data_IF_557785930241
#
_entry.id   IF_557785930241
#
_cell.length_a   1.000
_cell.length_b   1.000
_cell.length_c   1.000
_cell.angle_alpha   90.00
_cell.angle_beta   90.00
_cell.angle_gamma   90.00
#
_symmetry.space_group_name_H-M   'P 1'
#
loop_
_entity.id
_entity.type
_entity.pdbx_description
1 polymer ?
#
# COMPACT_ATOMS: atom_id res chain seq x y z
N UNK A 1 49.90 -5.75 6.06
CA UNK A 1 49.01 -5.73 5.31
C UNK A 1 47.90 -4.69 5.78
N UNK A 2 47.04 -4.05 5.06
CA UNK A 2 45.95 -3.93 5.65
C UNK A 2 44.33 -4.63 5.31
N UNK A 3 43.99 -5.15 5.87
CA UNK A 3 42.35 -5.39 5.33
C UNK A 3 41.69 -4.91 4.36
N UNK A 4 41.39 -5.48 3.43
CA UNK A 4 40.67 -5.38 2.52
C UNK A 4 39.06 -5.50 2.80
N UNK A 5 37.64 -4.85 2.92
CA UNK A 5 36.41 -5.15 2.91
C UNK A 5 36.16 -6.03 1.92
N UNK A 6 35.49 -6.77 2.11
CA UNK A 6 34.64 -7.49 1.48
C UNK A 6 33.22 -7.35 1.11
N UNK A 7 33.33 -7.24 -0.53
CA UNK A 7 31.89 -6.41 -1.14
C UNK A 7 30.69 -7.18 -0.50
N UNK A 8 30.28 -8.37 -0.44
CA UNK A 8 29.31 -8.58 -0.12
C UNK A 8 28.42 -8.37 1.31
N UNK A 9 29.63 -8.85 2.62
CA UNK A 9 29.51 -8.98 3.41
C UNK A 9 30.00 -7.77 4.54
N UNK A 10 30.89 -6.69 4.01
CA UNK A 10 30.88 -5.51 4.63
C UNK A 10 29.88 -4.21 4.18
N UNK A 11 28.55 -4.39 5.08
CA UNK A 11 27.21 -3.78 4.85
C UNK A 11 27.93 -2.60 5.55
N UNK A 12 27.28 -1.60 5.12
CA UNK A 12 27.21 0.08 5.59
C UNK A 12 25.44 0.22 5.92
N UNK A 13 25.84 1.08 7.47
CA UNK A 13 24.53 1.25 8.61
C UNK A 13 24.46 2.38 8.60
N UNK A 14 23.12 2.94 9.19
CA UNK A 14 22.72 4.12 9.29
C UNK A 14 21.58 4.29 10.68
N UNK A 15 22.16 4.94 11.32
CA UNK A 15 21.51 5.33 12.66
C UNK A 15 20.34 5.91 12.55
N UNK A 16 18.98 5.39 13.19
CA UNK A 16 17.71 6.27 13.11
C UNK A 16 17.44 6.78 14.83
N UNK A 17 16.68 8.02 15.18
CA UNK A 17 16.72 8.01 16.03
C UNK A 17 14.82 7.79 16.01
N UNK A 18 14.11 7.32 16.81
CA UNK A 18 12.68 7.40 16.92
C UNK A 18 12.02 7.44 18.26
N UNK A 19 11.49 8.52 18.69
CA UNK A 19 10.88 8.83 20.16
C UNK A 19 12.06 8.60 20.97
N UNK A 20 12.42 7.99 21.69
CA UNK A 20 13.55 7.83 22.72
C UNK A 20 14.46 6.35 22.53
N UNK A 21 14.73 6.39 21.43
CA UNK A 21 14.73 4.73 20.79
C UNK A 21 15.79 5.05 19.74
N UNK A 22 16.91 4.29 19.52
CA UNK A 22 17.90 4.36 18.95
C UNK A 22 18.27 2.98 17.64
N UNK A 23 18.30 3.45 16.61
CA UNK A 23 18.02 2.15 15.37
C UNK A 23 19.44 1.99 14.80
N UNK A 24 20.19 1.03 14.70
CA UNK A 24 20.90 0.61 13.81
C UNK A 24 20.69 -0.10 12.70
N UNK A 25 20.71 0.10 11.70
CA UNK A 25 20.08 -0.91 10.77
C UNK A 25 21.11 -0.53 9.22
N UNK A 26 20.84 -1.52 8.14
CA UNK A 26 21.62 -1.40 7.11
C UNK A 26 21.15 -0.29 6.44
N UNK A 27 22.08 0.68 5.87
CA UNK A 27 21.85 1.52 4.85
C UNK A 27 21.12 1.73 3.35
N UNK A 28 22.01 -0.22 2.65
CA UNK A 28 21.61 -0.28 1.52
C UNK A 28 20.27 0.00 1.09
N UNK A 29 18.83 -0.94 1.33
CA UNK A 29 17.30 -0.46 1.43
C UNK A 29 17.21 0.70 1.60
N UNK A 30 17.55 1.47 2.14
CA UNK A 30 17.35 2.72 1.94
C UNK A 30 17.59 3.95 0.99
N UNK A 31 18.68 3.30 0.30
CA UNK A 31 19.92 4.04 -0.87
C UNK A 31 19.28 3.34 -2.64
N UNK A 32 18.76 2.54 -2.13
CA UNK A 32 18.08 1.89 -3.37
C UNK A 32 17.04 2.28 -3.68
N UNK A 33 16.33 2.75 -2.93
CA UNK A 33 14.99 3.71 -3.30
C UNK A 33 15.32 5.49 -3.62
N UNK A 34 15.34 5.45 -4.74
CA UNK A 34 15.77 6.35 -5.91
C UNK A 34 14.69 7.85 -5.58
N UNK A 35 13.66 7.25 -4.66
CA UNK A 35 12.42 8.79 -4.32
C UNK A 35 12.78 9.42 -3.03
N UNK A 36 12.46 10.62 -2.88
CA UNK A 36 12.53 11.17 -1.58
C UNK A 36 11.97 10.16 -0.05
N UNK A 37 12.12 10.72 0.90
CA UNK A 37 13.38 11.56 1.52
C UNK A 37 14.49 10.83 1.63
N UNK A 38 15.12 9.47 1.73
CA UNK A 38 16.02 9.17 2.22
C UNK A 38 17.40 9.40 0.43
N UNK A 39 17.11 9.49 -0.47
CA UNK A 39 17.50 9.43 -1.72
C UNK A 39 18.04 10.87 -1.04
N UNK A 40 16.85 12.29 -1.00
CA UNK A 40 17.77 13.49 -0.51
C UNK A 40 18.71 13.39 0.43
N UNK A 41 18.55 12.66 1.68
CA UNK A 41 18.98 12.90 2.66
C UNK A 41 20.70 11.95 2.50
N UNK A 42 20.62 11.25 1.78
CA UNK A 42 21.86 10.96 1.67
C UNK A 42 22.55 11.46 0.47
N UNK A 43 22.17 12.27 -0.19
CA UNK A 43 22.46 13.15 -1.44
C UNK A 43 22.95 14.15 -1.05
N UNK A 44 22.50 15.38 -0.19
CA UNK A 44 22.84 16.47 0.42
C UNK A 44 24.34 16.86 0.69
N UNK A 45 24.60 18.02 0.25
CA UNK A 45 26.13 18.55 0.26
C UNK A 45 26.05 18.64 1.85
N UNK A 46 27.25 18.48 2.89
CA UNK A 46 27.03 18.42 4.62
C UNK A 46 27.60 20.23 4.39
N UNK A 47 26.43 20.87 5.33
CA UNK A 47 27.05 22.12 6.25
C UNK A 47 28.54 22.12 5.90
N UNK A 48 29.33 22.77 6.16
CA UNK A 48 30.27 23.32 6.71
C UNK A 48 30.59 24.15 8.30
N UNK A 49 30.76 23.80 8.86
CA UNK A 49 31.43 24.10 10.05
C UNK A 49 31.91 25.69 9.77
N UNK A 50 30.66 26.90 10.18
CA UNK A 50 31.57 27.86 9.57
C UNK A 50 32.66 28.42 10.66
N UNK A 51 33.38 27.52 11.84
CA UNK A 51 33.84 27.71 12.98
C UNK A 51 35.01 27.35 12.94
N UNK A 52 34.74 25.87 12.29
CA UNK A 52 36.30 24.77 12.07
C UNK A 52 36.39 24.51 10.48
N UNK A 53 35.79 25.20 9.30
CA UNK A 53 35.86 24.68 8.05
C UNK A 53 35.75 23.29 7.52
N UNK A 54 35.57 22.90 8.64
CA UNK A 54 35.85 20.98 8.26
C UNK A 54 34.11 20.55 8.40
N UNK A 55 33.99 19.81 6.89
CA UNK A 55 32.55 19.24 7.00
C UNK A 55 31.86 18.62 8.33
N UNK A 56 30.66 18.86 8.52
CA UNK A 56 29.90 18.24 9.39
C UNK A 56 29.61 17.11 8.95
N UNK A 57 29.49 16.00 10.02
CA UNK A 57 29.31 14.24 9.91
C UNK A 57 27.54 14.90 9.25
N UNK A 58 27.61 13.66 8.03
CA UNK A 58 25.90 13.18 7.78
C UNK A 58 25.05 12.91 8.93
N UNK A 59 23.89 13.41 8.92
CA UNK A 59 23.01 12.67 9.80
C UNK A 59 23.08 11.30 9.38
N UNK A 60 22.80 10.50 10.53
CA UNK A 60 22.59 8.94 10.52
C UNK A 60 24.12 8.18 10.37
N UNK A 61 25.27 8.98 10.40
CA UNK A 61 26.50 8.79 10.33
C UNK A 61 26.74 7.29 11.72
N UNK A 62 26.62 8.24 13.10
CA UNK A 62 27.09 8.05 14.24
C UNK A 62 25.59 7.74 15.49
N UNK A 63 26.11 7.26 16.40
CA UNK A 63 25.23 7.11 17.27
C UNK A 63 24.54 8.81 17.94
N UNK A 64 25.61 9.40 17.87
CA UNK A 64 25.44 10.93 18.18
C UNK A 64 25.27 11.90 17.37
N UNK A 65 25.01 11.56 15.97
CA UNK A 65 24.42 12.14 15.40
C UNK A 65 23.05 11.67 14.38
N UNK A 66 22.06 10.61 15.07
CA UNK A 66 21.22 9.82 14.13
C UNK A 66 20.16 10.70 13.40
N UNK A 67 19.49 9.42 12.10
CA UNK A 67 18.25 10.69 11.49
C UNK A 67 17.06 10.86 12.33
N UNK A 68 16.65 12.11 13.06
CA UNK A 68 15.43 12.28 14.00
C UNK A 68 14.06 11.48 13.24
N UNK A 69 13.51 10.85 13.61
CA UNK A 69 11.98 10.52 12.39
C UNK A 69 10.98 11.10 13.36
N UNK A 70 10.76 12.94 13.53
CA UNK A 70 9.80 13.32 14.37
C UNK A 70 9.03 12.65 13.91
N UNK A 71 7.86 12.96 15.23
CA UNK A 71 6.11 12.39 14.97
C UNK A 71 5.95 11.02 14.17
N UNK A 72 7.15 10.16 14.30
CA UNK A 72 7.04 8.45 13.78
C UNK A 72 6.79 8.11 15.36
N UNK A 73 5.41 7.36 15.78
CA UNK A 73 5.73 6.21 16.83
C UNK A 73 7.10 4.84 16.51
N UNK A 74 7.81 4.25 17.68
CA UNK A 74 8.43 3.62 17.66
C UNK A 74 7.81 2.35 16.89
N UNK A 75 6.56 1.66 17.28
CA UNK A 75 5.87 0.49 17.31
C UNK A 75 5.45 0.61 15.67
N UNK A 76 5.55 1.70 14.84
CA UNK A 76 5.00 1.85 13.57
C UNK A 76 6.22 1.29 12.61
N UNK A 77 7.33 2.33 13.01
CA UNK A 77 9.07 2.04 12.60
C UNK A 77 9.24 0.71 12.63
N UNK A 78 8.96 0.02 13.96
CA UNK A 78 9.45 -1.88 14.11
C UNK A 78 8.75 -2.67 13.54
N UNK A 79 7.85 -1.92 12.81
CA UNK A 79 6.91 -2.76 11.83
C UNK A 79 6.99 -3.01 10.29
N UNK A 80 7.83 -1.30 10.27
CA UNK A 80 8.04 -1.20 8.83
C UNK A 80 9.73 -2.06 8.89
N UNK A 81 10.46 -2.09 9.65
CA UNK A 81 11.71 -2.69 9.76
C UNK A 81 11.53 -4.17 9.56
N UNK A 82 10.32 -4.31 10.09
CA UNK A 82 10.42 -5.84 10.71
C UNK A 82 9.95 -6.80 8.86
N UNK A 83 9.33 -5.71 8.34
CA UNK A 83 8.62 -6.41 6.85
C UNK A 83 9.57 -6.31 5.51
N UNK A 84 10.92 -4.64 6.28
CA UNK A 84 11.78 -4.38 4.85
C UNK A 84 12.90 -5.49 5.27
N UNK A 85 13.59 -5.52 6.57
CA UNK A 85 14.49 -6.32 6.51
C UNK A 85 14.39 -8.26 6.96
N UNK A 86 12.97 -8.28 6.83
CA UNK A 86 12.93 -10.23 6.59
C UNK A 86 13.82 -10.27 5.47
N UNK A 87 14.63 -11.51 5.96
CA UNK A 87 15.17 -12.29 5.02
C UNK A 87 14.71 -13.89 5.10
N UNK A 88 14.34 -13.90 3.80
CA UNK A 88 13.68 -15.21 4.22
C UNK A 88 14.91 -16.62 3.65
N UNK A 89 14.95 -17.46 4.42
CA UNK A 89 14.56 -18.74 3.56
C UNK A 89 13.06 -19.88 3.99
N UNK A 90 12.85 -19.36 5.73
CA UNK A 90 11.94 -20.54 5.97
C UNK A 90 11.08 -19.80 7.42
N UNK A 91 9.76 -19.43 6.37
CA UNK A 91 8.54 -19.14 7.52
C UNK A 91 8.35 -17.93 7.10
N UNK A 92 8.76 -16.95 6.32
CA UNK A 92 8.21 -15.78 5.74
C UNK A 92 6.99 -15.82 5.57
N UNK A 93 6.57 -16.17 4.91
CA UNK A 93 5.04 -16.52 4.76
C UNK A 93 4.08 -16.70 5.88
N UNK A 94 4.44 -17.98 6.72
CA UNK A 94 3.85 -17.74 7.81
C UNK A 94 3.81 -16.23 9.14
N UNK A 95 4.84 -15.85 8.90
CA UNK A 95 5.53 -14.20 9.67
C UNK A 95 4.08 -13.46 8.65
N UNK A 96 3.90 -13.29 7.55
CA UNK A 96 3.35 -12.34 7.20
C UNK A 96 2.03 -12.72 7.30
N UNK A 97 1.63 -13.83 7.16
CA UNK A 97 0.18 -13.98 7.68
C UNK A 97 -0.57 -13.61 9.05
N UNK A 98 0.69 -13.70 9.77
CA UNK A 98 0.59 -13.58 11.53
C UNK A 98 0.41 -12.10 11.54
N UNK A 99 0.94 -11.56 11.05
CA UNK A 99 0.83 -9.75 10.90
C UNK A 99 -0.64 -9.27 10.95
N UNK A 100 -1.18 -8.54 11.88
CA UNK A 100 -2.34 -7.70 12.20
C UNK A 100 -2.91 -6.71 11.12
N UNK A 101 -4.43 -5.99 10.80
CA UNK A 101 -4.36 -5.09 10.11
C UNK A 101 -3.31 -3.64 10.44
N UNK A 102 -3.63 -3.62 11.62
CA UNK A 102 -3.02 -2.66 12.45
C UNK A 102 -1.26 -2.68 12.01
N UNK A 103 -0.75 -3.61 12.14
CA UNK A 103 0.58 -3.96 11.46
C UNK A 103 0.73 -3.66 9.96
N UNK A 104 0.22 -4.15 9.13
CA UNK A 104 0.35 -3.48 7.78
C UNK A 104 -0.26 -2.50 7.71
N UNK A 105 -1.13 -1.87 8.07
CA UNK A 105 -1.50 -0.39 8.44
C UNK A 105 -0.17 0.78 8.12
N UNK A 106 0.53 0.30 9.58
CA UNK A 106 2.08 0.97 10.11
C UNK A 106 2.70 0.94 8.59
N UNK A 107 2.81 -0.37 8.22
CA UNK A 107 3.68 -0.97 7.08
C UNK A 107 3.25 0.30 5.85
N UNK A 108 2.01 -0.03 5.99
CA UNK A 108 1.57 0.75 4.28
C UNK A 108 1.66 2.32 4.24
N UNK A 109 1.28 2.79 5.66
CA UNK A 109 1.47 4.09 6.10
C UNK A 109 3.15 4.93 5.45
N UNK A 110 3.61 4.25 5.81
CA UNK A 110 5.51 4.39 6.14
C UNK A 110 6.16 4.26 4.59
N UNK A 111 5.69 3.50 3.95
CA UNK A 111 6.16 3.00 2.87
C UNK A 111 5.40 4.06 1.46
N UNK A 112 4.53 4.16 1.93
CA UNK A 112 3.58 5.40 1.13
C UNK A 112 4.21 7.00 1.29
N UNK A 113 4.52 6.92 2.68
CA UNK A 113 5.35 8.76 2.95
C UNK A 113 6.71 8.69 2.50
N UNK A 114 7.73 7.56 2.63
CA UNK A 114 8.95 7.08 2.02
C UNK A 114 9.01 6.58 0.99
N UNK A 115 8.01 6.44 0.01
CA UNK A 115 7.92 5.85 -1.41
C UNK A 115 8.82 4.64 -1.97
N UNK A 116 8.33 3.92 -0.56
CA UNK A 116 9.11 2.18 -0.89
C UNK A 116 8.31 1.52 -1.45
N UNK A 117 7.60 1.81 -2.95
CA UNK A 117 6.67 1.57 -3.62
C UNK A 117 6.40 -0.05 -3.65
N UNK A 118 7.49 -0.72 -4.02
CA UNK A 118 7.80 -2.32 -3.19
C UNK A 118 7.31 -2.90 -2.28
N UNK A 119 7.68 -1.88 -1.13
CA UNK A 119 6.57 -2.26 0.40
C UNK A 119 5.33 -2.03 0.28
N UNK A 120 4.87 -0.76 -0.18
CA UNK A 120 3.63 -0.25 -0.42
C UNK A 120 2.65 -1.28 -1.16
N UNK A 121 3.25 -1.74 -2.09
CA UNK A 121 2.23 -2.46 -3.05
C UNK A 121 2.38 -4.00 -2.20
N UNK A 122 3.26 -4.73 -1.08
CA UNK A 122 3.30 -5.98 -0.41
C UNK A 122 2.46 -5.36 0.40
N UNK A 123 2.18 -4.67 1.54
CA UNK A 123 1.31 -4.18 2.37
C UNK A 123 -0.06 -4.26 1.92
N UNK A 124 0.07 -3.10 0.54
CA UNK A 124 -2.02 -3.07 0.39
C UNK A 124 -2.26 -4.44 0.07
N UNK A 125 -1.14 -5.80 -1.06
CA UNK A 125 -1.21 -6.92 -1.26
C UNK A 125 -2.32 -7.60 0.43
N UNK A 126 -1.32 -7.57 1.17
CA UNK A 126 -1.77 -8.46 2.36
C UNK A 126 -2.88 -8.05 3.15
N UNK A 127 -3.10 -6.57 3.22
CA UNK A 127 -4.20 -5.91 3.55
C UNK A 127 -5.63 -5.99 2.43
N UNK A 128 -5.01 -6.61 1.52
CA UNK A 128 -6.54 -7.14 0.73
C UNK A 128 -7.10 -8.26 0.63
N UNK A 129 -5.66 -9.24 1.72
CA UNK A 129 -6.31 -10.60 1.80
C UNK A 129 -6.98 -10.89 3.23
N UNK A 130 -7.13 -9.75 3.73
CA UNK A 130 -7.81 -9.35 5.72
C UNK A 130 -9.03 -10.00 5.18
N UNK A 131 -9.89 -10.92 5.94
CA UNK A 131 -11.13 -11.50 5.89
C UNK A 131 -11.67 -10.16 7.06
N UNK A 132 -11.10 -9.81 7.50
CA UNK A 132 -11.88 -8.86 8.67
C UNK A 132 -11.37 -7.31 8.67
N UNK A 133 -11.28 -7.11 7.07
CA UNK A 133 -10.87 -5.35 6.41
C UNK A 133 -12.36 -5.33 5.96
N UNK A 134 -12.76 -4.27 6.64
CA UNK A 134 -14.22 -3.88 6.38
C UNK A 134 -14.07 -3.11 5.17
N UNK A 135 -15.65 -2.79 4.50
CA UNK A 135 -16.04 -2.26 3.46
C UNK A 135 -15.87 -0.67 4.06
N UNK A 136 -16.00 -0.39 5.12
CA UNK A 136 -15.61 0.98 5.38
C UNK A 136 -13.97 1.34 5.99
N UNK A 137 -13.38 0.08 6.48
CA UNK A 137 -11.83 0.03 6.14
C UNK A 137 -11.16 0.35 5.69
N UNK A 138 -11.63 -0.62 4.17
CA UNK A 138 -11.06 0.09 2.64
C UNK A 138 -11.67 1.38 2.29
N UNK A 139 -12.74 2.08 2.31
CA UNK A 139 -12.99 3.33 2.27
C UNK A 139 -11.73 4.37 2.60
N UNK A 140 -11.95 3.85 3.86
CA UNK A 140 -11.30 5.25 4.47
C UNK A 140 -9.61 4.81 4.14
N UNK A 141 -8.97 3.71 4.05
CA UNK A 141 -7.73 3.62 3.62
C UNK A 141 -7.40 3.75 2.30
N UNK A 142 -8.30 3.91 1.58
CA UNK A 142 -7.88 4.34 0.23
C UNK A 142 -8.02 5.98 -0.44
N UNK A 143 -8.67 6.43 0.45
CA UNK A 143 -9.10 7.86 0.68
C UNK A 143 -7.15 8.31 1.13
N UNK A 144 -6.71 7.68 2.47
CA UNK A 144 -5.85 8.35 3.11
C UNK A 144 -4.59 7.83 2.22
N UNK A 145 -4.19 6.52 2.03
CA UNK A 145 -3.45 5.86 0.89
C UNK A 145 -3.66 6.07 -0.78
N UNK A 146 -4.44 6.74 -1.03
CA UNK A 146 -4.94 6.13 -2.52
C UNK A 146 -4.71 5.28 -2.75
N UNK A 147 -5.43 4.66 -3.02
CA UNK A 147 -5.64 3.14 -2.90
C UNK A 147 -7.53 2.73 -3.90
N UNK A 148 -7.52 3.47 -5.23
CA UNK A 148 -8.07 3.27 -5.81
C UNK A 148 -9.09 1.97 -6.42
N UNK A 149 -8.68 1.10 -6.09
CA UNK A 149 -9.39 -0.58 -6.24
C UNK A 149 -10.26 -0.40 -4.68
N UNK A 150 -9.41 -0.44 -3.28
CA UNK A 150 -10.32 -0.28 -2.44
C UNK A 150 -11.50 0.64 -2.20
N UNK A 151 -11.22 1.34 -2.56
CA UNK A 151 -12.34 2.63 -2.41
C UNK A 151 -13.44 2.37 -3.39
N UNK A 152 -13.28 2.05 -4.36
CA UNK A 152 -14.37 1.41 -5.28
C UNK A 152 -14.93 0.21 -5.14
N UNK A 153 -14.06 -0.83 -4.66
CA UNK A 153 -14.96 -1.94 -4.33
C UNK A 153 -15.61 -2.19 -2.98
N UNK A 154 -15.10 -0.75 -1.75
CA UNK A 154 -15.77 -1.12 -0.52
C UNK A 154 -16.60 -0.28 -0.94
N UNK A 155 -16.32 0.73 -1.95
CA UNK A 155 -18.68 1.29 -1.79
C UNK A 155 -19.34 0.46 -2.72
N UNK A 156 -18.66 -0.46 -3.75
CA UNK A 156 -19.72 -1.52 -4.22
C UNK A 156 -20.34 -2.44 -3.77
N UNK A 157 -19.19 -3.21 -2.41
CA UNK A 157 -19.25 -4.11 -1.98
C UNK A 157 -20.16 -3.96 -0.65
N UNK A 158 -20.52 -2.52 -0.03
CA UNK A 158 -21.40 -1.84 0.82
C UNK A 158 -22.37 -1.83 0.41
N UNK A 159 -22.93 -1.41 -1.20
CA UNK A 159 -24.16 -1.34 -1.06
C UNK A 159 -24.66 -2.45 -1.80
N UNK A 160 -23.65 -3.68 -2.46
CA UNK A 160 -24.47 -4.77 -2.95
C UNK A 160 -24.23 -5.92 -1.67
N UNK A 161 -24.09 -5.38 0.19
CA UNK A 161 -24.05 -6.28 1.14
C UNK A 161 -25.89 -6.23 1.62
N UNK A 162 -26.36 -6.93 1.46
CA UNK A 162 -28.12 -7.28 1.78
C UNK A 162 -28.12 -8.07 2.94
N UNK A 163 -27.18 -7.83 3.95
CA UNK A 163 -27.03 -8.29 5.39
C UNK A 163 -27.39 -7.62 6.28
N UNK A 164 -27.75 -6.15 5.99
CA UNK A 164 -28.10 -5.15 6.86
C UNK A 164 -26.72 -4.69 7.76
N UNK A 165 -26.05 -4.82 7.20
CA UNK A 165 -24.66 -4.11 8.13
C UNK A 165 -24.90 -3.00 7.56
N UNK A 166 -25.40 -2.21 9.64
CA UNK A 166 -25.02 -0.48 9.82
C UNK A 166 -23.69 -0.22 9.63
N UNK A 167 -23.65 1.12 9.14
CA UNK A 167 -22.87 1.97 9.17
C UNK A 167 -22.66 2.23 11.04
N UNK A 168 -21.82 2.30 11.88
CA UNK A 168 -21.48 2.25 13.15
C UNK A 168 -21.48 4.24 13.36
N UNK A 169 -22.03 4.69 14.39
CA UNK A 169 -21.63 6.23 14.71
C UNK A 169 -20.54 6.59 14.47
N UNK A 170 -19.58 6.06 14.81
CA UNK A 170 -18.08 5.82 14.87
C UNK A 170 -17.52 6.47 13.19
N UNK A 171 -17.83 5.20 12.51
CA UNK A 171 -17.51 5.12 11.27
C UNK A 171 -18.45 6.01 10.16
N UNK A 172 -19.53 6.74 10.54
CA UNK A 172 -20.43 7.67 9.74
C UNK A 172 -19.88 8.78 10.24
N UNK A 173 -19.06 9.26 11.31
CA UNK A 173 -18.37 9.92 11.61
C UNK A 173 -16.56 9.95 10.89
N UNK A 174 -16.29 9.35 10.77
CA UNK A 174 -14.94 8.90 10.00
C UNK A 174 -15.16 9.11 8.71
N UNK A 175 -16.32 8.62 7.86
CA UNK A 175 -16.65 8.95 6.24
C UNK A 175 -17.40 10.50 6.24
N UNK A 176 -18.19 11.04 7.05
CA UNK A 176 -18.92 12.26 6.88
C UNK A 176 -19.88 11.79 6.29
N UNK A 177 -21.01 12.76 6.83
CA UNK A 177 -22.30 12.90 6.78
C UNK A 177 -22.68 12.47 5.32
N UNK A 178 -22.03 13.23 3.87
CA UNK A 178 -22.55 13.02 2.98
C UNK A 178 -21.96 11.92 2.30
N UNK A 179 -21.00 10.89 2.61
CA UNK A 179 -20.65 10.23 2.01
C UNK A 179 -21.36 8.93 2.75
N UNK A 180 -21.72 8.68 4.12
CA UNK A 180 -23.14 7.76 4.73
C UNK A 180 -24.21 7.63 4.06
N UNK A 181 -24.63 9.10 3.67
CA UNK A 181 -25.59 9.00 3.27
C UNK A 181 -26.06 7.99 1.52
N UNK A 182 -25.17 8.79 0.89
CA UNK A 182 -24.42 8.52 -0.19
C UNK A 182 -24.30 6.75 -0.67
N UNK A 183 -23.61 6.09 0.50
CA UNK A 183 -23.60 4.63 0.51
C UNK A 183 -24.79 4.17 0.45
N UNK A 184 -26.11 4.45 1.68
CA UNK A 184 -27.16 4.30 2.25
C UNK A 184 -27.89 4.69 0.51
N UNK A 185 -27.91 5.34 -0.24
CA UNK A 185 -28.90 5.58 -1.07
C UNK A 185 -27.99 4.64 -2.45
N UNK A 186 -27.01 4.31 -2.69
CA UNK A 186 -26.40 3.78 -3.42
C UNK A 186 -27.09 1.95 -3.23
N UNK A 187 -26.86 1.89 -1.37
CA UNK A 187 -27.64 0.44 -0.88
C UNK A 187 -28.86 0.32 -1.66
N UNK A 188 -29.28 1.53 -1.07
CA UNK A 188 -31.10 1.27 -1.38
C UNK A 188 -31.63 0.91 -2.95
N UNK A 189 -30.84 1.38 -3.87
CA UNK A 189 -30.86 1.47 -5.38
C UNK A 189 -30.08 -0.05 -5.51
N UNK A 190 -29.49 -0.33 -5.30
CA UNK A 190 -29.23 -1.96 -5.65
C UNK A 190 -29.95 -2.74 -5.01
N UNK A 191 -31.03 -2.50 -3.68
CA UNK A 191 -32.20 -3.61 -3.72
C UNK A 191 -33.25 -3.35 -4.79
N UNK A 192 -33.59 -2.30 -5.07
CA UNK A 192 -35.15 -1.93 -5.84
C UNK A 192 -34.42 -2.98 -6.96
N UNK A 193 -33.04 -2.59 -7.51
CA UNK A 193 -32.13 -3.13 -8.31
C UNK A 193 -32.62 -4.88 -8.59
N UNK A 194 -32.79 -5.49 -7.58
CA UNK A 194 -32.90 -7.22 -7.26
C UNK A 194 -34.14 -7.41 -7.42
N UNK A 195 -35.06 -6.82 -6.48
CA UNK A 195 -35.90 -6.70 -6.50
C UNK A 195 -37.06 -6.53 -7.86
N UNK A 196 -36.36 -5.85 -9.00
CA UNK A 196 -37.22 -5.54 -10.61
C UNK A 196 -36.31 -6.84 -11.48
N UNK A 197 -37.25 -7.16 -12.26
CA UNK A 197 -36.67 -8.63 -12.95
C UNK A 197 -35.87 -8.18 -14.22
N UNK A 198 -34.39 -6.93 -13.34
CA UNK A 198 -33.59 -6.64 -14.85
C UNK A 198 -32.33 -7.82 -14.01
N UNK A 199 -32.59 -8.56 -14.74
CA UNK A 199 -31.08 -9.66 -14.23
C UNK A 199 -30.07 -9.00 -14.35
N UNK A 200 -29.33 -8.97 -12.96
CA UNK A 200 -27.65 -8.62 -12.32
C UNK A 200 -27.05 -7.79 -12.73
N UNK A 201 -27.60 -6.71 -13.34
CA UNK A 201 -26.39 -5.95 -14.22
C UNK A 201 -26.25 -4.53 -13.42
N UNK A 202 -25.07 -3.95 -13.61
CA UNK A 202 -24.46 -2.97 -12.93
C UNK A 202 -25.27 -1.74 -13.48
N UNK A 203 -26.34 -1.79 -14.32
CA UNK A 203 -26.88 -0.26 -15.38
C UNK A 203 -27.23 0.13 -14.22
N UNK A 204 -28.19 -0.15 -13.11
CA UNK A 204 -29.16 0.74 -12.52
C UNK A 204 -28.10 1.72 -11.33
N UNK A 205 -27.50 0.79 -10.83
CA UNK A 205 -26.94 1.63 -9.33
C UNK A 205 -25.58 2.45 -10.37
N UNK A 206 -25.05 2.40 -11.80
CA UNK A 206 -23.64 3.10 -11.97
C UNK A 206 -24.01 4.39 -12.17
N UNK A 207 -25.45 4.98 -12.76
CA UNK A 207 -25.66 6.34 -12.96
C UNK A 207 -25.61 7.10 -11.02
N UNK A 208 -26.06 6.29 -10.18
CA UNK A 208 -25.72 6.86 -8.79
C UNK A 208 -24.25 6.57 -8.34
N UNK A 209 -23.65 5.85 -8.42
CA UNK A 209 -22.40 5.85 -7.90
C UNK A 209 -21.43 6.81 -8.57
N UNK A 210 -21.49 6.79 -9.84
CA UNK A 210 -20.98 8.04 -10.93
C UNK A 210 -21.55 9.62 -10.41
N UNK A 211 -22.80 9.57 -10.09
CA UNK A 211 -22.88 10.90 -9.41
C UNK A 211 -22.50 11.47 -7.71
N UNK A 212 -22.22 10.43 -6.92
CA UNK A 212 -21.89 10.51 -6.09
C UNK A 212 -20.07 9.92 -5.71
N UNK A 213 -19.73 9.61 -6.29
CA UNK A 213 -18.53 8.96 -6.15
C UNK A 213 -17.02 9.03 -7.04
N UNK A 214 -17.52 9.34 -8.57
CA UNK A 214 -17.14 9.48 -9.61
C UNK A 214 -16.00 10.12 -9.59
N UNK A 215 -16.06 11.71 -9.02
CA UNK A 215 -14.88 12.86 -9.22
C UNK A 215 -13.88 12.01 -8.06
N UNK A 216 -14.26 11.95 -6.77
CA UNK A 216 -13.50 11.27 -5.49
C UNK A 216 -12.77 10.18 -6.06
N UNK A 217 -13.36 9.05 -6.73
CA UNK A 217 -12.75 7.77 -7.21
C UNK A 217 -11.53 8.45 -8.35
N UNK A 218 -11.80 9.64 -9.41
CA UNK A 218 -10.75 10.09 -10.37
C UNK A 218 -9.38 10.68 -9.22
N UNK A 219 -9.70 11.70 -8.47
CA UNK A 219 -8.72 11.89 -7.60
C UNK A 219 -8.14 10.99 -6.54
N UNK A 220 -8.58 10.09 -6.17
CA UNK A 220 -7.63 8.90 -5.81
C UNK A 220 -6.87 7.96 -6.84
N UNK A 221 -7.86 7.85 -8.03
CA UNK A 221 -6.83 7.44 -8.99
C UNK A 221 -5.93 7.90 -9.60
N UNK A 222 -6.17 9.08 -9.89
CA UNK A 222 -4.53 9.74 -10.70
C UNK A 222 -3.24 10.05 -9.45
N UNK A 223 -3.63 10.11 -8.22
CA UNK A 223 -2.56 9.66 -7.39
C UNK A 223 -1.99 8.19 -7.14
N UNK A 224 -3.12 7.42 -7.09
CA UNK A 224 -3.09 5.77 -7.76
C UNK A 224 -1.83 5.45 -8.89
N UNK A 225 -2.34 6.08 -10.01
CA UNK A 225 -1.44 6.12 -10.92
C UNK A 225 -0.26 6.89 -10.94
N UNK A 226 0.39 7.42 -9.95
CA UNK A 226 1.41 8.08 -10.15
C UNK A 226 2.48 7.12 -9.24
N UNK A 227 1.85 6.73 -7.89
CA UNK A 227 2.37 5.66 -7.37
C UNK A 227 2.80 4.28 -8.39
N UNK A 228 1.76 3.86 -9.25
CA UNK A 228 2.00 2.78 -10.14
C UNK A 228 3.30 3.15 -11.16
N UNK A 229 3.54 4.40 -11.82
CA UNK A 229 4.57 4.79 -12.20
C UNK A 229 5.74 4.91 -12.11
N UNK A 230 6.11 4.92 -10.15
CA UNK A 230 7.32 4.65 -10.00
C UNK A 230 7.87 3.49 -9.77
N UNK A 231 7.15 2.68 -10.03
CA UNK A 231 7.43 0.75 -10.18
C UNK A 231 8.56 0.71 -10.82
N UNK A 232 9.73 0.57 -10.30
CA UNK A 232 11.43 0.12 -11.53
C UNK A 232 10.85 -0.75 -12.08
N UNK A 233 11.18 -1.05 -13.01
CA UNK A 233 11.15 -2.85 -14.02
C UNK A 233 11.99 -4.02 -13.41
N UNK A 234 12.99 -3.37 -13.23
CA UNK A 234 13.71 -4.44 -12.50
C UNK A 234 13.63 -4.64 -10.88
N UNK A 235 13.08 -3.83 -10.13
CA UNK A 235 12.94 -3.80 -9.51
C UNK A 235 11.51 -4.69 -8.72
N UNK A 236 11.09 -5.16 -9.49
CA UNK A 236 9.48 -5.89 -10.02
C UNK A 236 10.44 -7.26 -9.62
N UNK A 237 11.34 -7.67 -9.88
CA UNK A 237 12.05 -9.33 -10.02
C UNK A 237 12.51 -9.60 -8.85
N UNK A 238 12.86 -8.59 -7.67
CA UNK A 238 13.51 -9.27 -6.32
C UNK A 238 12.40 -9.28 -5.42
N UNK A 239 11.97 -8.16 -5.41
CA UNK A 239 10.23 -8.21 -4.65
C UNK A 239 8.98 -9.24 -4.92
N UNK A 240 8.83 -9.82 -6.05
CA UNK A 240 7.90 -10.38 -6.85
C UNK A 240 8.61 -11.56 -6.96
N UNK A 241 9.89 -12.14 -6.33
CA UNK A 241 10.24 -13.11 -6.58
C UNK A 241 9.95 -13.42 -4.66
N UNK A 242 10.63 -12.48 -3.82
CA UNK A 242 10.34 -12.60 -2.38
C UNK A 242 8.68 -12.76 -2.45
N UNK A 243 7.85 -11.98 -3.11
CA UNK A 243 6.40 -12.68 -3.10
C UNK A 243 5.93 -14.06 -3.47
N UNK A 244 6.37 -14.15 -4.84
CA UNK A 244 6.67 -16.02 -5.18
C UNK A 244 6.58 -16.64 -4.30
N UNK A 245 7.97 -17.01 -3.42
CA UNK A 245 8.68 -17.32 -2.46
C UNK A 245 8.09 -17.53 -0.97
N UNK A 246 7.22 -16.32 -0.85
CA UNK A 246 6.62 -16.30 0.23
C UNK A 246 4.63 -16.70 0.25
N UNK A 247 5.01 -17.50 -0.62
CA UNK A 247 3.30 -17.84 -0.89
C UNK A 247 3.56 -19.40 -0.73
N UNK A 248 2.62 -20.14 0.23
CA UNK A 248 3.06 -21.17 0.87
C UNK A 248 2.73 -22.62 -0.05
N UNK A 249 2.65 -22.83 -0.93
CA UNK A 249 2.12 -24.07 -1.99
C UNK A 249 1.68 -23.88 -3.83
N UNK A 250 2.60 -24.52 -4.37
CA UNK A 250 2.26 -24.86 -5.87
C UNK A 250 0.85 -25.24 -6.14
N UNK A 251 -0.29 -25.63 -5.29
CA UNK A 251 -1.35 -25.50 -6.19
C UNK A 251 -2.36 -24.25 -5.65
N UNK A 252 -1.91 -23.58 -4.65
CA UNK A 252 -2.21 -22.01 -4.45
C UNK A 252 -1.18 -20.96 -5.70
N UNK A 253 -0.57 -21.82 -6.21
CA UNK A 253 0.22 -20.72 -6.98
C UNK A 253 -0.72 -21.12 -8.43
N UNK A 254 -1.84 -21.99 -8.70
CA UNK A 254 -2.32 -21.67 -10.03
C UNK A 254 -4.03 -21.83 -9.73
N UNK A 255 -4.73 -22.27 -8.26
CA UNK A 255 -5.71 -21.92 -8.05
C UNK A 255 -5.78 -20.34 -7.71
N UNK A 256 -5.12 -19.10 -7.00
CA UNK A 256 -4.79 -17.86 -6.87
C UNK A 256 -4.25 -16.99 -7.46
N UNK A 257 -3.69 -17.76 -8.17
CA UNK A 257 -2.68 -16.96 -9.22
C UNK A 257 -4.01 -17.26 -10.51
N UNK A 258 -5.11 -17.36 -10.17
CA UNK A 258 -6.05 -16.31 -11.27
C UNK A 258 -6.11 -14.98 -11.24
N UNK A 259 -5.05 -14.37 -10.64
CA UNK A 259 -4.61 -13.35 -11.17
C UNK A 259 -2.88 -13.03 -10.10
N UNK A 260 -2.00 -12.64 -10.74
CA UNK A 260 -0.45 -12.58 -10.67
C UNK A 260 -0.58 -11.46 -9.71
N UNK A 261 0.47 -10.85 -9.08
CA UNK A 261 0.68 -9.36 -8.71
C UNK A 261 0.70 -8.65 -10.01
N UNK A 262 0.75 -9.15 -11.02
CA UNK A 262 0.72 -8.86 -12.36
C UNK A 262 -0.39 -8.33 -12.41
N UNK A 263 -1.45 -9.26 -12.51
CA UNK A 263 -3.14 -9.09 -12.37
C UNK A 263 -3.73 -8.45 -11.62
N UNK A 264 -3.00 -8.24 -10.63
CA UNK A 264 -3.39 -6.75 -9.44
C UNK A 264 -3.16 -5.89 -9.58
N UNK A 265 -1.78 -5.66 -10.29
CA UNK A 265 -1.80 -4.65 -11.30
C UNK A 265 -2.27 -3.86 -12.73
N UNK A 266 -2.69 -5.26 -13.72
CA UNK A 266 -3.60 -5.18 -14.69
C UNK A 266 -4.57 -4.71 -14.41
N UNK A 267 -5.46 -5.34 -13.21
CA UNK A 267 -6.60 -5.24 -12.82
C UNK A 267 -7.26 -3.65 -11.97
N UNK A 268 -6.08 -3.03 -12.14
CA UNK A 268 -6.06 -1.60 -11.06
C UNK A 268 -6.53 -0.88 -12.47
N UNK A 269 -6.67 -1.38 -14.03
CA UNK A 269 -7.10 -0.94 -14.86
C UNK A 269 -8.72 -0.63 -15.30
N UNK A 270 -9.16 -0.60 -14.24
CA UNK A 270 -10.70 -0.53 -14.77
C UNK A 270 -10.87 0.67 -15.75
N UNK A 271 -10.87 0.45 -17.31
CA UNK A 271 -10.97 1.32 -17.94
C UNK A 271 -12.02 2.25 -18.05
N UNK A 272 -12.25 3.66 -17.56
CA UNK A 272 -12.73 4.58 -18.07
C UNK A 272 -12.85 5.12 -19.41
N UNK A 273 -13.63 4.63 -20.37
CA UNK A 273 -13.73 5.25 -21.52
C UNK A 273 -15.35 5.87 -21.70
N UNK A 274 -14.64 6.97 -21.77
CA UNK A 274 -15.48 7.90 -22.04
C UNK A 274 -16.90 8.44 -21.08
N UNK A 275 -16.24 8.31 -19.63
CA UNK A 275 -16.13 8.79 -18.38
C UNK A 275 -17.48 7.74 -17.54
N UNK A 276 -17.72 6.61 -18.57
CA UNK A 276 -18.39 5.09 -17.86
C UNK A 276 -17.68 4.24 -17.12
N UNK A 277 -18.15 3.13 -15.90
CA UNK A 277 -17.55 2.39 -15.62
C UNK A 277 -17.59 1.20 -16.38
N UNK A 278 -16.98 0.80 -17.32
CA UNK A 278 -17.20 -0.82 -17.79
C UNK A 278 -17.00 -1.89 -17.17
N UNK A 279 -17.25 -2.75 -16.91
CA UNK A 279 -16.85 -4.28 -16.52
C UNK A 279 -16.30 -5.02 -17.82
N UNK A 280 -15.54 -5.29 -17.10
CA UNK A 280 -14.33 -6.21 -18.06
C UNK A 280 -14.50 -7.40 -17.81
N UNK A 281 -14.82 -8.20 -18.96
CA UNK A 281 -15.25 -9.61 -18.32
C UNK A 281 -13.84 -10.35 -19.02
N UNK A 282 -14.08 -11.66 -18.30
CA UNK A 282 -12.69 -12.39 -18.44
C UNK A 282 -12.27 -12.17 -20.02
N UNK A 283 -11.28 -12.28 -19.75
CA UNK A 283 -10.35 -12.14 -21.30
C UNK A 283 -10.69 -13.68 -21.68
N UNK A 284 -11.77 -13.95 -22.76
CA UNK A 284 -12.16 -14.88 -23.56
C UNK A 284 -10.60 -15.52 -23.52
N UNK A 285 -10.48 -16.98 -23.40
CA UNK A 285 -9.07 -17.66 -23.69
C UNK A 285 -9.60 -17.93 -25.31
N UNK A 286 -8.81 -17.39 -26.39
CA UNK A 286 -8.94 -17.70 -27.66
C UNK A 286 -8.23 -19.34 -27.88
N UNK A 287 -8.93 -20.24 -28.40
CA UNK A 287 -8.87 -21.16 -28.93
C UNK A 287 -7.01 -21.14 -29.15
#
# INVERSE_FOLDING_TARGET
MKPIHNQRFFVDVVFFQVEDELYKVPKKPFMENPHPPFSDIFSLPLPKDESTNTDLQPEGTSEENPIVLEQLLKVDFERFLSVLFVNPPFQAAKFFESLTIDDWTSVLRLSTQWHFIALRMFAIYHLSCKKDLTYIDRILLARQYSVSKWFFTGVVDFARDYTMSEISHIDAGKLGLCTTVSLYHLRGQARKDRDGNSSGSLVGFTPLFNKHFLDELRGIQATDKEYCSMVPGEGLDGLTAALVDAMPNKDQRDSQLGGSVKDYLLSRGFEIADGQLKSVGPRGRGW
#
